data_IF_653050544721
#
_entry.id   IF_653050544721
#
_cell.length_a   1.000
_cell.length_b   1.000
_cell.length_c   1.000
_cell.angle_alpha   90.00
_cell.angle_beta   90.00
_cell.angle_gamma   90.00
#
_symmetry.space_group_name_H-M   'P 1'
#
loop_
_entity.id
_entity.type
_entity.pdbx_description
1 polymer ?
#
# COMPACT_ATOMS: atom_id res chain seq x y z
N UNK A 1 57.26 20.46 -59.72
CA UNK A 1 57.12 19.43 -59.88
C UNK A 1 57.12 18.56 -58.63
N UNK A 2 56.16 17.82 -58.24
CA UNK A 2 55.06 17.85 -58.47
C UNK A 2 54.63 17.16 -57.35
N UNK A 3 53.93 17.84 -56.51
CA UNK A 3 52.65 17.05 -55.04
C UNK A 3 52.03 16.54 -55.49
N UNK A 4 51.80 14.87 -55.23
CA UNK A 4 50.74 13.90 -55.71
C UNK A 4 49.78 14.11 -54.71
N UNK A 5 48.47 14.48 -55.05
CA UNK A 5 47.52 14.36 -54.40
C UNK A 5 46.90 13.15 -54.19
N UNK A 6 46.60 12.63 -53.32
CA UNK A 6 45.42 11.46 -53.05
C UNK A 6 44.22 11.68 -53.15
N UNK A 7 43.50 10.46 -53.97
CA UNK A 7 41.73 10.95 -54.30
C UNK A 7 41.31 11.00 -53.15
N UNK A 8 40.12 11.13 -52.65
CA UNK A 8 39.05 11.23 -51.74
C UNK A 8 38.55 10.04 -51.44
N UNK A 9 38.45 9.52 -50.76
CA UNK A 9 37.45 8.12 -50.35
C UNK A 9 35.96 8.69 -50.04
N UNK A 10 35.29 8.26 -51.19
CA UNK A 10 34.14 8.51 -51.47
C UNK A 10 33.66 8.03 -50.00
N UNK A 11 32.76 9.11 -49.59
CA UNK A 11 31.93 8.40 -48.22
C UNK A 11 30.43 7.39 -49.04
N UNK A 12 30.40 5.97 -48.54
CA UNK A 12 29.04 5.26 -49.11
C UNK A 12 27.97 5.71 -48.18
N UNK A 13 26.30 6.23 -48.78
CA UNK A 13 25.75 6.52 -47.55
C UNK A 13 25.10 5.09 -46.68
N UNK A 14 25.38 5.90 -45.46
CA UNK A 14 24.21 4.82 -44.71
C UNK A 14 23.05 4.14 -45.32
N UNK A 15 22.67 2.35 -45.05
CA UNK A 15 21.66 1.89 -45.65
C UNK A 15 20.81 1.92 -44.24
N UNK A 16 19.51 2.33 -44.91
CA UNK A 16 18.37 2.45 -43.84
C UNK A 16 17.71 1.51 -43.57
N UNK A 17 18.52 0.31 -43.34
CA UNK A 17 17.81 -0.43 -42.45
C UNK A 17 18.77 -1.47 -41.41
N UNK A 18 19.34 -0.43 -40.68
CA UNK A 18 19.45 -0.87 -39.12
C UNK A 18 17.89 -0.53 -38.28
N UNK A 19 17.42 -1.88 -38.41
CA UNK A 19 16.51 -1.88 -37.48
C UNK A 19 17.24 -2.09 -36.13
N UNK A 20 17.12 -1.35 -35.55
CA UNK A 20 17.57 -1.58 -34.20
C UNK A 20 16.77 -2.73 -33.24
N UNK A 21 17.62 -4.30 -33.49
CA UNK A 21 16.83 -4.88 -32.67
C UNK A 21 16.90 -4.59 -31.22
N UNK A 22 15.14 -4.59 -30.79
CA UNK A 22 15.60 -4.78 -29.48
C UNK A 22 15.86 -5.77 -28.80
N UNK A 23 16.66 -5.97 -27.92
CA UNK A 23 16.60 -7.14 -27.18
C UNK A 23 15.58 -7.88 -26.69
N UNK A 24 15.40 -9.03 -27.22
CA UNK A 24 14.53 -9.60 -26.38
C UNK A 24 14.61 -10.27 -25.12
N UNK A 25 14.14 -9.55 -24.12
CA UNK A 25 14.24 -9.91 -22.49
C UNK A 25 12.99 -10.60 -22.14
N UNK A 26 13.85 -12.01 -21.71
CA UNK A 26 12.97 -12.81 -21.06
C UNK A 26 12.04 -12.63 -20.13
N UNK A 27 10.45 -12.77 -20.28
CA UNK A 27 9.66 -12.61 -19.02
C UNK A 27 9.73 -13.52 -18.09
N UNK A 28 9.81 -13.37 -17.07
CA UNK A 28 10.10 -14.83 -15.64
C UNK A 28 8.75 -14.77 -15.16
N UNK A 29 8.14 -15.77 -14.88
CA UNK A 29 6.70 -16.08 -14.41
C UNK A 29 7.18 -16.66 -12.65
N UNK A 30 6.77 -16.04 -12.20
CA UNK A 30 6.33 -16.72 -10.57
C UNK A 30 6.12 -18.10 -10.44
N UNK A 31 6.41 -19.25 -10.29
CA UNK A 31 5.50 -20.32 -10.37
C UNK A 31 4.72 -20.65 -9.41
N UNK A 32 3.85 -21.69 -9.84
CA UNK A 32 2.48 -22.27 -7.89
C UNK A 32 3.17 -22.55 -7.16
N UNK A 33 4.37 -23.59 -7.60
CA UNK A 33 5.44 -23.85 -6.33
C UNK A 33 6.21 -22.82 -5.83
N UNK A 34 6.58 -21.57 -6.46
CA UNK A 34 7.33 -20.71 -5.64
C UNK A 34 6.49 -19.54 -4.47
N UNK A 35 5.23 -19.59 -5.10
CA UNK A 35 3.72 -19.20 -4.29
C UNK A 35 3.87 -19.97 -3.08
N UNK A 36 4.00 -21.26 -3.46
CA UNK A 36 3.54 -22.07 -2.21
C UNK A 36 4.35 -21.81 -1.20
N UNK A 37 5.58 -21.82 -1.32
CA UNK A 37 6.83 -21.31 -0.12
C UNK A 37 6.46 -19.89 0.29
N UNK A 38 5.80 -18.72 0.31
CA UNK A 38 5.63 -18.08 1.02
C UNK A 38 4.26 -17.90 1.34
N UNK A 39 3.58 -19.10 1.08
CA UNK A 39 2.39 -19.13 1.68
C UNK A 39 2.70 -19.93 3.11
N UNK A 40 3.25 -21.34 3.08
CA UNK A 40 4.19 -22.02 3.81
C UNK A 40 4.96 -21.42 4.93
N UNK A 41 5.18 -20.05 4.55
CA UNK A 41 6.72 -19.38 5.37
C UNK A 41 5.54 -18.87 6.58
N UNK A 42 4.31 -17.87 5.73
CA UNK A 42 3.22 -17.56 6.32
C UNK A 42 2.73 -18.62 8.14
N UNK A 43 2.39 -19.48 6.78
CA UNK A 43 1.66 -20.76 7.86
C UNK A 43 2.06 -20.68 9.35
N UNK A 44 3.67 -21.65 9.19
CA UNK A 44 4.41 -21.50 10.00
C UNK A 44 4.53 -20.37 11.09
N UNK A 45 4.66 -18.84 10.74
CA UNK A 45 4.72 -18.29 11.62
C UNK A 45 2.98 -18.06 13.06
N UNK A 46 1.63 -18.47 12.18
CA UNK A 46 0.72 -18.33 12.38
C UNK A 46 1.13 -19.87 13.78
N UNK A 47 1.22 -20.62 13.45
CA UNK A 47 1.69 -22.06 14.36
C UNK A 47 2.17 -21.24 15.75
N UNK A 48 3.25 -20.50 15.00
CA UNK A 48 4.13 -20.06 16.33
C UNK A 48 2.99 -19.10 17.26
N UNK A 49 2.47 -18.33 16.79
CA UNK A 49 1.87 -17.72 17.64
C UNK A 49 0.91 -17.86 18.60
N UNK A 50 -0.02 -19.07 17.48
CA UNK A 50 -1.19 -19.61 18.65
C UNK A 50 -0.70 -20.70 19.32
N UNK A 51 0.48 -20.95 19.54
CA UNK A 51 1.01 -21.64 20.95
C UNK A 51 1.14 -20.92 21.75
N UNK A 52 1.27 -19.58 21.94
CA UNK A 52 1.69 -18.64 22.69
C UNK A 52 0.46 -18.26 24.01
N UNK A 53 -0.49 -18.81 23.70
CA UNK A 53 -1.50 -18.36 24.36
C UNK A 53 -1.44 -19.38 25.79
N UNK A 54 -0.90 -20.20 26.04
CA UNK A 54 -0.75 -21.43 26.88
C UNK A 54 0.46 -21.49 27.57
N UNK A 55 0.91 -20.46 28.73
CA UNK A 55 1.65 -21.24 29.49
C UNK A 55 3.36 -21.05 29.57
N UNK A 56 3.86 -20.27 30.74
CA UNK A 56 5.32 -19.97 30.39
C UNK A 56 6.33 -21.15 30.46
N UNK A 57 6.83 -21.85 29.33
CA UNK A 57 7.47 -22.57 29.69
C UNK A 57 8.88 -21.71 28.62
N UNK A 58 9.69 -21.68 29.47
CA UNK A 58 11.24 -21.58 29.32
C UNK A 58 11.49 -21.83 27.92
N UNK A 59 11.90 -20.59 26.73
CA UNK A 59 12.43 -20.76 25.46
C UNK A 59 13.92 -21.37 25.75
N UNK A 60 13.92 -22.45 25.77
CA UNK A 60 15.04 -23.24 25.47
C UNK A 60 15.93 -22.46 24.09
N UNK A 61 16.80 -21.98 24.39
CA UNK A 61 17.50 -20.93 22.91
C UNK A 61 18.41 -22.13 22.01
N UNK A 62 16.83 -23.32 21.54
CA UNK A 62 17.51 -23.87 20.00
C UNK A 62 17.54 -23.20 19.16
N UNK A 63 18.43 -21.86 18.68
CA UNK A 63 18.57 -21.60 17.42
C UNK A 63 19.06 -22.76 16.61
N UNK A 64 17.78 -23.69 15.51
CA UNK A 64 17.75 -23.96 14.30
C UNK A 64 18.13 -22.92 12.99
N UNK A 65 19.32 -22.36 13.45
CA UNK A 65 19.49 -21.25 12.11
C UNK A 65 19.60 -21.80 11.13
N UNK A 66 17.92 -21.18 10.42
CA UNK A 66 17.45 -21.66 8.75
C UNK A 66 18.96 -20.86 8.51
N UNK A 67 19.90 -21.51 7.93
CA UNK A 67 21.41 -21.43 7.26
C UNK A 67 20.97 -19.56 6.62
N UNK A 68 21.06 -18.43 7.18
CA UNK A 68 21.79 -17.47 6.23
C UNK A 68 22.06 -17.16 5.37
N UNK A 69 22.72 -17.55 4.26
CA UNK A 69 23.65 -17.58 3.61
C UNK A 69 24.17 -15.94 3.06
N UNK A 70 25.18 -15.93 3.97
CA UNK A 70 25.94 -15.07 3.99
C UNK A 70 27.61 -14.38 4.73
N UNK A 71 28.22 -14.68 3.74
CA UNK A 71 29.97 -13.91 4.33
C UNK A 71 30.60 -13.06 3.23
N UNK A 72 31.14 -11.94 4.04
CA UNK A 72 31.90 -11.12 3.64
C UNK A 72 31.29 -9.60 2.70
N UNK A 73 31.27 -8.52 2.07
CA UNK A 73 32.22 -7.87 3.35
C UNK A 73 31.83 -6.34 3.53
N UNK A 74 32.51 -5.23 4.38
CA UNK A 74 32.27 -4.12 4.63
C UNK A 74 32.91 -2.98 3.89
N UNK A 75 32.31 -2.02 4.17
CA UNK A 75 33.05 -0.41 3.85
C UNK A 75 31.74 0.55 3.73
N UNK A 76 31.44 1.69 4.44
CA UNK A 76 30.91 3.25 4.56
C UNK A 76 31.59 4.40 3.61
N UNK A 77 30.87 5.33 3.80
CA UNK A 77 30.38 6.31 4.90
C UNK A 77 29.59 7.49 3.37
N UNK A 78 29.01 8.07 4.02
CA UNK A 78 28.47 9.89 4.02
C UNK A 78 27.41 10.36 3.25
N UNK A 79 26.60 11.06 3.03
CA UNK A 79 25.36 11.67 3.49
C UNK A 79 24.56 12.58 2.13
N UNK A 80 23.47 12.49 2.00
CA UNK A 80 22.91 14.06 1.65
C UNK A 80 21.03 13.52 1.05
N UNK A 81 20.40 13.58 1.47
CA UNK A 81 18.65 13.20 1.47
C UNK A 81 17.82 14.23 0.35
N UNK A 82 16.97 13.57 -0.37
CA UNK A 82 15.72 14.40 -0.43
C UNK A 82 14.51 13.03 -0.40
N UNK A 83 13.42 12.94 0.03
CA UNK A 83 12.10 12.10 0.36
C UNK A 83 11.80 11.47 -0.89
N UNK A 84 11.40 10.17 -0.63
CA UNK A 84 10.62 9.35 -1.41
C UNK A 84 9.60 9.18 -1.16
N UNK A 85 8.39 9.10 -1.51
CA UNK A 85 7.28 8.87 -1.69
C UNK A 85 6.74 7.67 -0.22
N UNK A 86 7.31 6.74 0.01
CA UNK A 86 7.06 5.76 1.32
C UNK A 86 7.66 6.47 2.05
N UNK A 87 7.93 8.11 2.36
CA UNK A 87 8.70 8.42 3.61
C UNK A 87 7.56 9.22 4.23
N UNK A 88 6.31 9.60 3.85
CA UNK A 88 5.06 10.45 3.93
C UNK A 88 4.16 9.94 5.58
N UNK A 89 4.72 9.95 6.69
CA UNK A 89 4.79 9.63 7.83
C UNK A 89 5.27 9.86 9.74
N UNK A 90 6.44 10.60 9.28
CA UNK A 90 7.01 11.11 10.05
C UNK A 90 6.41 12.20 11.01
N UNK A 91 5.07 12.14 11.90
CA UNK A 91 4.69 12.98 13.15
C UNK A 91 5.54 12.50 14.64
N UNK A 92 6.35 13.32 15.01
CA UNK A 92 6.72 13.02 16.12
C UNK A 92 5.33 12.88 17.18
N UNK A 93 5.24 11.70 17.74
CA UNK A 93 4.37 11.34 18.47
C UNK A 93 5.36 11.11 19.62
N UNK A 94 5.06 11.87 20.95
CA UNK A 94 6.10 11.42 22.11
C UNK A 94 5.03 10.63 22.62
N UNK A 95 5.84 9.23 22.82
CA UNK A 95 5.37 8.06 23.60
C UNK A 95 5.96 7.34 24.87
N UNK A 96 5.46 6.77 25.64
CA UNK A 96 5.57 6.41 27.51
C UNK A 96 6.58 5.09 27.01
N UNK A 97 7.47 4.82 27.91
CA UNK A 97 8.01 3.84 28.34
C UNK A 97 6.95 2.24 28.72
N UNK A 98 6.39 1.97 27.84
CA UNK A 98 6.04 0.33 28.38
C UNK A 98 6.83 -0.48 28.81
N UNK A 99 6.94 -0.63 30.66
CA UNK A 99 7.97 -1.68 31.22
C UNK A 99 7.79 -3.17 30.61
N UNK A 100 8.33 -3.85 29.36
CA UNK A 100 8.57 -5.18 29.74
C UNK A 100 9.95 -5.45 28.78
N UNK A 101 11.27 -5.84 29.48
CA UNK A 101 12.21 -5.93 29.36
C UNK A 101 13.01 -6.69 28.12
N UNK A 102 12.01 -6.72 27.49
CA UNK A 102 12.08 -7.32 25.77
C UNK A 102 12.41 -6.42 24.99
N UNK A 103 13.43 -5.94 24.44
CA UNK A 103 13.60 -5.34 23.20
C UNK A 103 12.86 -5.04 22.55
N UNK A 104 11.96 -4.29 21.56
CA UNK A 104 10.90 -4.74 20.59
C UNK A 104 11.51 -4.36 19.45
N UNK A 105 11.29 -5.41 18.35
CA UNK A 105 11.78 -5.94 16.78
C UNK A 105 11.66 -4.39 16.50
N UNK A 106 12.67 -3.92 15.59
CA UNK A 106 13.30 -2.63 14.74
C UNK A 106 12.05 -2.21 13.91
N UNK A 107 11.50 -3.69 12.92
CA UNK A 107 10.73 -2.83 12.14
C UNK A 107 8.71 -2.55 12.78
N UNK A 108 9.06 -3.17 14.16
CA UNK A 108 7.41 -3.15 14.81
C UNK A 108 7.59 -1.74 15.14
N UNK A 109 8.75 -1.12 16.08
CA UNK A 109 8.98 -0.15 16.15
C UNK A 109 8.78 1.01 15.33
N UNK A 110 9.81 1.12 14.40
CA UNK A 110 9.95 1.88 13.26
C UNK A 110 8.50 1.78 12.17
N UNK A 111 7.81 0.72 12.16
CA UNK A 111 6.58 1.10 11.10
C UNK A 111 5.47 0.64 11.70
N UNK A 112 5.42 1.33 13.22
CA UNK A 112 3.99 0.58 13.49
C UNK A 112 2.91 1.92 12.99
N UNK A 113 3.18 2.80 12.96
CA UNK A 113 2.40 4.24 12.54
C UNK A 113 2.12 4.04 10.91
N UNK A 114 2.87 3.06 10.23
CA UNK A 114 2.52 3.33 8.60
C UNK A 114 2.58 2.28 7.83
N UNK A 115 2.55 0.89 8.72
CA UNK A 115 2.45 -0.35 8.19
C UNK A 115 4.18 -0.74 7.61
N UNK A 116 4.27 -1.91 7.43
CA UNK A 116 5.67 -2.43 6.83
C UNK A 116 5.27 -2.88 5.60
N UNK A 117 6.20 -2.05 4.79
CA UNK A 117 6.30 -2.01 3.19
C UNK A 117 7.04 -3.18 3.12
N UNK A 118 6.34 -3.51 1.63
CA UNK A 118 7.24 -5.13 0.80
C UNK A 118 8.08 -5.21 0.44
N UNK A 119 8.89 -3.69 0.19
CA UNK A 119 10.17 -2.91 0.40
C UNK A 119 10.97 -3.57 1.18
N UNK A 120 10.37 -2.88 2.54
CA UNK A 120 10.64 -3.64 4.05
C UNK A 120 11.28 -5.12 4.16
N UNK A 121 10.46 -6.39 3.90
CA UNK A 121 10.53 -7.48 3.24
C UNK A 121 11.96 -8.20 2.72
N UNK A 122 11.54 -7.22 1.57
CA UNK A 122 12.38 -7.65 0.18
C UNK A 122 13.93 -6.74 0.85
N UNK A 123 13.87 -5.83 1.11
CA UNK A 123 15.35 -5.68 2.13
C UNK A 123 15.79 -6.18 3.20
N UNK A 124 14.84 -6.77 4.04
CA UNK A 124 15.21 -7.46 4.85
C UNK A 124 16.25 -8.72 4.88
N UNK A 125 15.42 -9.51 3.66
CA UNK A 125 15.58 -10.57 2.96
C UNK A 125 17.11 -10.55 2.40
N UNK A 126 17.21 -9.81 2.27
CA UNK A 126 18.87 -9.39 1.00
C UNK A 126 19.42 -8.84 1.94
N UNK A 127 19.36 -8.19 3.36
CA UNK A 127 20.23 -7.55 4.10
C UNK A 127 19.88 -7.77 5.36
N UNK A 128 19.40 -8.42 6.04
CA UNK A 128 19.18 -8.11 7.82
C UNK A 128 19.97 -6.82 8.13
N UNK A 129 21.50 -6.89 8.49
CA UNK A 129 22.01 -6.15 9.04
C UNK A 129 22.18 -4.69 8.23
N UNK A 130 21.88 -4.64 6.89
CA UNK A 130 21.56 -3.05 6.20
C UNK A 130 20.24 -2.87 6.56
N UNK A 131 19.46 -3.45 6.62
CA UNK A 131 17.78 -3.04 6.70
C UNK A 131 17.92 -2.15 8.50
N UNK A 132 18.77 -3.27 9.26
CA UNK A 132 18.48 -2.26 10.78
C UNK A 132 19.38 -1.42 10.92
N UNK A 133 20.43 -1.04 9.93
CA UNK A 133 21.25 0.23 9.88
C UNK A 133 20.31 1.35 9.11
N UNK A 134 19.86 0.92 8.04
CA UNK A 134 18.80 1.64 7.54
C UNK A 134 17.68 2.32 8.34
N UNK A 135 17.16 1.28 9.51
CA UNK A 135 16.43 1.49 10.12
C UNK A 135 16.93 2.55 11.38
N UNK A 136 18.02 2.75 11.35
CA UNK A 136 18.68 3.38 13.14
C UNK A 136 19.47 4.51 12.33
N UNK A 137 20.08 4.43 11.39
CA UNK A 137 21.01 5.43 10.90
C UNK A 137 20.61 6.30 9.93
N UNK A 138 19.25 5.72 8.74
CA UNK A 138 18.51 6.62 8.20
C UNK A 138 18.91 5.79 6.91
N UNK A 139 17.83 6.46 5.14
CA UNK A 139 18.07 5.65 4.37
C UNK A 139 19.83 5.38 3.53
N UNK A 140 19.93 4.74 2.74
CA UNK A 140 21.04 4.62 1.67
C UNK A 140 20.48 5.73 1.25
N UNK A 141 22.01 6.24 0.27
CA UNK A 141 22.26 7.19 -0.45
C UNK A 141 21.75 6.72 -1.76
N UNK A 142 20.50 7.47 -2.24
CA UNK A 142 20.31 7.20 -3.70
C UNK A 142 21.14 7.43 -4.94
N UNK A 143 21.46 6.30 -5.35
CA UNK A 143 22.41 6.91 -6.59
C UNK A 143 21.97 7.13 -8.10
N UNK A 144 22.69 7.65 -8.59
CA UNK A 144 22.92 8.09 -10.03
C UNK A 144 21.59 6.94 -10.87
N UNK A 145 22.24 5.61 -10.80
CA UNK A 145 21.47 4.32 -11.26
C UNK A 145 19.62 4.80 -10.52
N UNK A 146 19.91 4.69 -9.76
CA UNK A 146 18.10 4.81 -8.72
C UNK A 146 17.99 5.99 -9.33
N UNK A 147 18.29 7.30 -9.59
CA UNK A 147 16.97 7.99 -10.17
C UNK A 147 16.95 7.93 -11.44
N UNK A 148 17.90 7.24 -12.17
CA UNK A 148 17.17 6.71 -13.55
C UNK A 148 16.34 5.40 -13.88
N UNK A 149 16.23 4.81 -12.36
CA UNK A 149 15.51 4.23 -12.25
C UNK A 149 14.00 4.54 -11.52
N UNK A 150 13.91 5.42 -11.49
CA UNK A 150 12.90 6.32 -10.44
C UNK A 150 12.11 6.87 -11.70
N UNK A 151 12.92 7.53 -12.34
CA UNK A 151 12.32 8.44 -13.47
C UNK A 151 11.64 7.32 -14.83
N UNK A 152 12.35 5.92 -14.84
CA UNK A 152 11.59 5.46 -15.62
C UNK A 152 9.87 4.64 -15.51
N UNK A 153 10.30 4.46 -14.36
CA UNK A 153 8.79 4.14 -13.25
C UNK A 153 7.62 5.56 -13.11
N UNK A 154 8.13 6.42 -13.12
CA UNK A 154 7.24 7.82 -13.19
C UNK A 154 7.00 8.11 -14.85
N UNK A 155 7.85 8.14 -15.83
CA UNK A 155 7.51 7.95 -17.34
C UNK A 155 6.19 6.86 -17.78
N UNK A 156 6.89 5.49 -16.91
CA UNK A 156 6.05 4.37 -17.69
C UNK A 156 4.50 5.22 -16.50
N UNK A 157 4.48 5.30 -15.56
CA UNK A 157 3.21 5.51 -15.34
C UNK A 157 2.42 6.77 -15.11
N UNK A 158 3.02 7.71 -16.17
CA UNK A 158 2.46 9.01 -17.27
C UNK A 158 1.69 8.48 -18.29
N UNK A 159 2.35 7.31 -19.15
CA UNK A 159 1.89 6.86 -19.94
C UNK A 159 0.86 6.40 -19.93
N UNK A 160 0.16 6.24 -18.58
CA UNK A 160 -1.49 5.88 -18.19
C UNK A 160 -2.29 6.57 -17.51
N UNK A 161 -1.00 7.28 -16.27
CA UNK A 161 -1.96 8.58 -15.37
C UNK A 161 -2.00 9.25 -15.38
N UNK A 162 -2.49 10.53 -15.28
CA UNK A 162 -1.83 12.14 -15.25
C UNK A 162 -1.98 12.50 -13.89
N UNK A 163 -0.75 12.60 -13.04
CA UNK A 163 -0.49 13.30 -11.20
C UNK A 163 -1.27 14.35 -11.38
N UNK A 164 -1.91 14.47 -10.48
CA UNK A 164 -2.66 15.83 -9.81
C UNK A 164 -2.10 16.56 -8.42
N UNK A 165 -1.50 17.59 -8.09
CA UNK A 165 -1.40 17.79 -6.88
C UNK A 165 -2.20 17.71 -6.41
N UNK A 166 -2.41 17.75 -5.08
CA UNK A 166 -3.23 17.52 -4.12
C UNK A 166 -2.66 18.05 -2.58
N UNK A 167 -3.91 18.92 -2.52
CA UNK A 167 -3.16 20.11 -0.52
C UNK A 167 -3.44 18.97 0.19
N UNK A 168 -2.63 18.62 1.47
CA UNK A 168 -2.74 17.86 2.48
C UNK A 168 -2.71 18.87 3.23
N UNK A 169 -3.52 18.52 4.58
CA UNK A 169 -3.48 19.59 5.50
C UNK A 169 -4.09 18.43 7.11
N UNK A 170 -4.01 17.35 6.60
CA UNK A 170 -4.16 15.99 7.74
C UNK A 170 -3.49 14.68 7.62
N UNK A 171 -3.41 13.87 8.69
CA UNK A 171 -3.39 12.21 8.07
C UNK A 171 -4.54 11.42 7.39
N UNK A 172 -5.84 11.87 7.85
CA UNK A 172 -6.74 11.10 7.42
C UNK A 172 -6.23 12.10 5.30
N UNK A 173 -6.11 13.14 5.33
CA UNK A 173 -5.85 13.31 3.88
C UNK A 173 -4.73 12.82 3.25
N UNK A 174 -3.56 12.47 3.93
CA UNK A 174 -2.88 11.28 3.33
C UNK A 174 -3.35 10.10 3.07
N UNK A 175 -4.36 9.09 3.70
CA UNK A 175 -4.60 7.78 3.71
C UNK A 175 -5.68 8.51 2.76
N UNK A 176 -6.70 9.26 2.54
CA UNK A 176 -7.80 9.91 1.69
C UNK A 176 -7.20 9.48 0.15
N UNK A 177 -5.94 10.09 -0.05
CA UNK A 177 -5.39 10.28 -1.16
C UNK A 177 -5.34 8.84 -1.67
N UNK A 178 -4.49 8.08 -0.53
CA UNK A 178 -3.91 6.57 -0.87
C UNK A 178 -5.35 5.38 -1.78
N UNK A 179 -6.45 5.58 -0.59
CA UNK A 179 -7.57 4.85 -0.92
C UNK A 179 -8.07 5.31 -2.34
N UNK A 180 -7.91 7.00 -2.48
CA UNK A 180 -8.59 7.44 -4.02
C UNK A 180 -7.39 7.06 -5.15
N UNK A 181 -6.36 7.08 -4.89
CA UNK A 181 -5.22 6.19 -5.57
C UNK A 181 -6.27 4.97 -6.04
N UNK A 182 -6.20 3.84 -4.81
CA UNK A 182 -6.46 2.44 -5.29
C UNK A 182 -7.68 2.51 -5.97
N UNK A 183 -8.53 3.35 -5.77
CA UNK A 183 -10.06 3.39 -6.19
C UNK A 183 -9.46 3.94 -7.80
N UNK A 184 -9.37 4.40 -8.07
CA UNK A 184 -9.02 5.22 -9.35
C UNK A 184 -8.48 4.38 -10.24
N UNK A 185 -6.92 3.26 -9.67
CA UNK A 185 -6.50 3.11 -10.41
C UNK A 185 -7.47 1.34 -10.63
N UNK A 186 -8.04 0.64 -9.85
CA UNK A 186 -9.00 -0.74 -9.74
C UNK A 186 -10.00 -0.39 -10.75
N UNK A 187 -10.72 1.17 -11.03
CA UNK A 187 -11.64 1.06 -11.96
C UNK A 187 -10.85 1.25 -13.22
N UNK A 188 -9.48 1.55 -13.21
CA UNK A 188 -8.81 1.85 -14.41
C UNK A 188 -7.99 0.43 -15.52
N UNK A 189 -8.07 -0.32 -13.73
CA UNK A 189 -7.43 -1.97 -14.21
C UNK A 189 -8.90 -2.82 -15.10
N UNK A 190 -10.24 -2.35 -14.32
CA UNK A 190 -11.63 -2.72 -14.41
C UNK A 190 -11.86 -2.37 -16.40
N UNK A 191 -11.76 -0.99 -16.62
CA UNK A 191 -12.31 -0.62 -17.82
C UNK A 191 -11.35 -0.42 -18.72
N UNK A 192 -9.93 -0.13 -18.44
CA UNK A 192 -8.50 -0.31 -19.69
C UNK A 192 -8.35 -1.54 -19.78
N UNK A 193 -8.10 -2.22 -18.78
CA UNK A 193 -7.28 -3.46 -18.68
C UNK A 193 -6.03 -3.64 -18.44
N UNK A 194 -5.29 -2.04 -17.73
CA UNK A 194 -4.33 -1.70 -17.30
C UNK A 194 -4.37 -0.62 -16.26
N UNK A 195 -3.23 -1.31 -15.30
CA UNK A 195 -3.18 0.62 -14.35
C UNK A 195 -1.50 0.16 -13.92
N UNK A 196 -1.06 1.13 -13.31
CA UNK A 196 0.18 1.04 -12.71
C UNK A 196 0.32 1.89 -11.56
N UNK A 197 1.23 1.75 -10.65
CA UNK A 197 1.70 2.22 -9.17
C UNK A 197 0.57 2.02 -8.57
N UNK A 198 -0.35 1.09 -8.63
CA UNK A 198 -1.39 0.62 -7.88
C UNK A 198 -0.76 0.33 -6.23
N UNK A 199 -1.86 1.61 -5.39
CA UNK A 199 -1.23 0.84 -3.78
C UNK A 199 -2.00 0.51 -2.96
N UNK A 200 -1.39 -0.96 -2.47
CA UNK A 200 -2.25 -1.62 -1.69
C UNK A 200 -1.70 -1.36 -0.38
N UNK A 201 -3.13 -1.42 0.77
CA UNK A 201 -3.01 -1.57 1.69
C UNK A 201 -3.71 -3.00 2.79
N UNK A 202 -3.11 -3.75 3.56
CA UNK A 202 -4.44 -4.81 3.81
C UNK A 202 -3.13 -5.45 5.18
N UNK A 203 -4.24 -5.91 5.98
CA UNK A 203 -4.09 -6.33 6.83
C UNK A 203 -3.53 -8.06 7.22
N UNK A 204 -2.22 -8.34 7.20
CA UNK A 204 -1.91 -9.86 7.01
C UNK A 204 -1.24 -10.36 8.51
N UNK A 205 -1.76 -11.51 8.35
CA UNK A 205 -0.80 -12.01 9.42
C UNK A 205 -1.06 -11.56 10.92
N UNK A 206 -1.77 -10.93 11.18
CA UNK A 206 -1.75 -9.47 12.60
C UNK A 206 -1.40 -8.33 12.27
N UNK A 207 -0.41 -8.14 10.90
CA UNK A 207 0.46 -6.47 10.30
C UNK A 207 -0.17 -5.66 9.30
N UNK A 208 0.26 -4.95 9.47
CA UNK A 208 -0.61 -4.02 8.05
C UNK A 208 0.77 -4.23 7.25
N UNK A 209 0.59 -4.50 5.90
CA UNK A 209 0.92 -4.46 5.09
C UNK A 209 0.89 -3.24 4.03
N UNK A 210 2.06 -2.92 3.40
CA UNK A 210 1.74 -1.89 2.09
C UNK A 210 2.56 -2.12 1.17
N UNK A 211 1.85 -1.82 0.13
CA UNK A 211 2.89 -1.81 -1.29
C UNK A 211 2.59 -0.88 -2.39
N UNK A 212 3.47 -0.86 -3.42
CA UNK A 212 2.87 -0.60 -4.77
C UNK A 212 3.06 -1.18 -5.97
N UNK A 213 2.17 -2.03 -6.31
CA UNK A 213 2.55 -2.54 -7.71
C UNK A 213 2.57 -1.82 -9.16
N UNK A 214 3.96 -2.01 -9.36
CA UNK A 214 4.08 -1.11 -10.97
C UNK A 214 3.01 -0.97 -11.67
N UNK A 215 2.92 -2.24 -12.53
CA UNK A 215 1.59 -2.45 -13.40
C UNK A 215 1.01 -3.94 -13.04
N UNK A 216 -0.22 -3.54 -13.22
CA UNK A 216 -1.36 -4.76 -13.42
C UNK A 216 -1.98 -4.79 -14.81
N UNK A 217 -1.76 -5.87 -15.36
CA UNK A 217 -2.88 -6.00 -16.50
C UNK A 217 -3.89 -7.17 -16.51
N UNK A 218 -4.89 -7.07 -17.17
CA UNK A 218 -5.95 -7.92 -17.18
C UNK A 218 -5.44 -8.83 -18.53
N UNK A 219 -5.43 -9.65 -18.48
CA UNK A 219 -5.45 -11.16 -19.73
C UNK A 219 -6.00 -10.60 -20.56
N UNK A 220 -5.51 -10.90 -21.88
CA UNK A 220 -6.76 -10.75 -22.88
C UNK A 220 -7.38 -11.60 -23.28
N UNK A 221 -6.95 -12.95 -23.08
CA UNK A 221 -7.86 -14.16 -23.27
C UNK A 221 -9.31 -14.14 -22.41
N UNK A 222 -10.69 -14.13 -22.96
CA UNK A 222 -11.73 -14.51 -22.23
C UNK A 222 -11.97 -15.58 -20.82
N UNK A 223 -11.05 -16.34 -20.94
CA UNK A 223 -11.32 -17.40 -20.06
C UNK A 223 -10.19 -17.38 -19.06
N UNK A 224 -9.25 -16.70 -18.55
CA UNK A 224 -8.98 -15.75 -17.76
C UNK A 224 -9.12 -14.87 -17.10
N UNK A 225 -9.56 -14.08 -15.77
CA UNK A 225 -9.69 -13.13 -15.18
C UNK A 225 -9.12 -12.89 -14.00
N UNK A 226 -7.72 -13.42 -14.17
CA UNK A 226 -6.85 -13.26 -12.81
C UNK A 226 -6.23 -12.27 -13.27
N UNK A 227 -6.03 -10.88 -12.99
CA UNK A 227 -4.88 -9.95 -12.92
C UNK A 227 -3.59 -10.08 -13.02
N UNK A 228 -2.58 -10.29 -14.05
CA UNK A 228 -1.33 -10.64 -14.00
C UNK A 228 -0.23 -9.15 -13.49
N UNK A 229 0.15 -9.39 -12.25
CA UNK A 229 1.31 -8.39 -11.32
C UNK A 229 2.33 -8.32 -12.38
N UNK A 230 2.84 -7.39 -12.43
CA UNK A 230 4.20 -7.23 -13.10
C UNK A 230 5.12 -6.19 -12.32
N UNK A 231 6.30 -6.81 -12.36
CA UNK A 231 7.33 -5.63 -11.48
C UNK A 231 8.30 -5.44 -12.25
N UNK A 232 8.52 -4.16 -12.75
CA UNK A 232 9.39 -3.85 -13.47
C UNK A 232 11.04 -3.05 -13.01
N UNK A 233 12.15 -4.00 -12.83
CA UNK A 233 13.49 -3.71 -12.52
C UNK A 233 14.19 -2.84 -13.71
N UNK A 234 14.78 -1.53 -13.39
CA UNK A 234 15.96 -1.28 -14.04
C UNK A 234 17.55 -1.75 -14.06
N UNK A 235 18.49 -1.70 -14.96
CA UNK A 235 19.44 -2.15 -14.97
C UNK A 235 20.42 -1.23 -15.22
N UNK A 236 21.75 -0.89 -15.34
CA UNK A 236 22.77 0.10 -15.64
C UNK A 236 23.30 -1.00 -16.79
N UNK A 237 23.29 -2.04 -16.98
CA UNK A 237 24.21 -2.99 -17.37
C UNK A 237 23.00 -3.94 -18.32
N UNK A 238 23.11 -4.27 -19.60
CA UNK A 238 22.79 -4.91 -20.25
C UNK A 238 22.91 -6.31 -20.31
N UNK A 239 23.23 -7.09 -19.31
CA UNK A 239 23.01 -8.30 -19.04
C UNK A 239 22.05 -8.71 -17.77
N UNK A 240 21.64 -9.97 -17.71
CA UNK A 240 20.40 -10.52 -17.43
C UNK A 240 20.87 -10.37 -15.55
N UNK A 241 20.39 -9.98 -14.51
CA UNK A 241 20.55 -9.99 -13.01
C UNK A 241 21.26 -11.54 -12.70
N UNK A 242 22.17 -11.41 -11.53
CA UNK A 242 22.25 -12.61 -10.79
C UNK A 242 21.18 -12.86 -10.08
N UNK A 243 20.85 -14.70 -9.71
CA UNK A 243 19.85 -15.30 -9.04
C UNK A 243 19.75 -14.15 -8.23
N UNK A 244 20.48 -14.36 -7.03
CA UNK A 244 19.60 -13.28 -5.78
C UNK A 244 19.09 -11.87 -5.81
N UNK A 245 19.63 -10.93 -7.32
CA UNK A 245 18.69 -10.04 -7.35
C UNK A 245 17.55 -10.89 -8.08
N UNK A 246 17.15 -11.46 -8.95
CA UNK A 246 15.44 -12.33 -9.51
C UNK A 246 14.98 -12.87 -8.34
N UNK A 247 15.63 -13.66 -7.54
CA UNK A 247 15.08 -13.64 -5.96
C UNK A 247 14.73 -12.98 -5.19
N UNK A 248 14.92 -11.81 -5.01
CA UNK A 248 14.37 -10.65 -4.31
C UNK A 248 13.28 -10.57 -5.02
N UNK A 249 13.28 -10.20 -6.37
CA UNK A 249 12.29 -9.51 -7.18
C UNK A 249 11.04 -10.53 -7.44
N UNK A 250 11.80 -11.57 -7.35
CA UNK A 250 9.90 -12.72 -6.77
C UNK A 250 9.92 -13.09 -6.04
N UNK A 251 10.41 -12.62 -4.85
CA UNK A 251 9.97 -12.46 -3.48
C UNK A 251 9.03 -11.28 -3.59
N UNK A 252 9.41 -9.71 -4.16
CA UNK A 252 8.27 -8.88 -4.38
C UNK A 252 7.27 -9.26 -5.23
N UNK A 253 7.55 -9.76 -6.23
CA UNK A 253 6.05 -10.09 -6.68
C UNK A 253 4.74 -11.27 -6.11
N UNK A 254 6.04 -12.16 -4.97
CA UNK A 254 4.69 -12.88 -4.02
C UNK A 254 4.32 -12.35 -3.01
N UNK A 255 4.99 -11.18 -2.51
CA UNK A 255 4.50 -10.47 -1.27
C UNK A 255 2.83 -9.72 -1.88
N UNK A 256 3.40 -8.90 -2.95
CA UNK A 256 2.53 -8.52 -3.65
C UNK A 256 0.95 -9.46 -4.38
N UNK A 257 1.19 -10.57 -4.59
CA UNK A 257 0.07 -11.55 -4.84
C UNK A 257 -0.52 -11.93 -3.53
N UNK A 258 0.01 -11.90 -2.69
CA UNK A 258 -0.42 -12.67 -1.43
C UNK A 258 -0.97 -11.11 -0.68
N UNK A 259 -1.02 -10.13 -0.43
CA UNK A 259 -1.23 -9.29 -0.04
C UNK A 259 -2.53 -8.59 -1.16
N UNK A 260 -2.68 -8.54 -2.51
CA UNK A 260 -3.58 -8.31 -3.58
C UNK A 260 -4.77 -9.62 -3.14
N UNK A 261 -4.42 -10.86 -2.97
CA UNK A 261 -5.48 -12.06 -2.44
C UNK A 261 -6.28 -11.75 -1.58
N UNK A 262 -5.19 -10.95 -0.17
CA UNK A 262 -6.25 -11.00 0.84
C UNK A 262 -7.19 -9.71 0.63
N UNK A 263 -6.67 -9.15 0.27
CA UNK A 263 -7.73 -7.98 -0.51
C UNK A 263 -8.76 -8.34 -1.23
N UNK A 264 -8.61 -9.08 -1.73
CA UNK A 264 -9.88 -9.89 -3.52
C UNK A 264 -10.88 -10.32 -1.81
N UNK A 265 -10.14 -11.43 -1.42
CA UNK A 265 -10.60 -12.56 -0.35
C UNK A 265 -11.48 -12.55 1.05
N UNK A 266 -10.48 -10.98 1.54
CA UNK A 266 -10.84 -10.85 2.63
C UNK A 266 -11.53 -9.71 2.94
N UNK A 267 -12.12 -9.16 4.29
CA UNK A 267 -12.99 -7.94 4.44
C UNK A 267 -12.09 -7.09 5.26
N UNK A 268 -12.24 -5.97 4.57
CA UNK A 268 -11.14 -4.99 5.44
C UNK A 268 -11.32 -4.24 6.55
N UNK A 269 -10.13 -4.62 7.31
CA UNK A 269 -10.78 -4.38 9.00
C UNK A 269 -10.87 -3.06 9.36
N UNK A 270 -11.78 -2.12 9.04
CA UNK A 270 -11.73 -1.06 9.03
C UNK A 270 -11.74 -0.11 10.19
N UNK A 271 -12.52 -0.93 11.80
CA UNK A 271 -12.05 -0.45 12.72
C UNK A 271 -10.40 -0.31 13.37
N UNK A 272 -10.09 -1.34 13.40
CA UNK A 272 -8.42 -2.17 13.64
C UNK A 272 -7.48 -0.81 12.58
N UNK A 273 -7.92 -0.28 11.69
CA UNK A 273 -7.51 0.69 10.55
C UNK A 273 -7.52 1.69 11.42
N UNK A 274 -8.58 2.35 11.80
CA UNK A 274 -8.69 3.83 12.16
C UNK A 274 -7.92 3.67 13.57
N UNK A 275 -7.65 2.75 14.63
CA UNK A 275 -7.41 2.48 15.85
C UNK A 275 -5.74 2.31 15.76
N UNK A 276 -5.02 1.56 14.82
CA UNK A 276 -4.11 1.70 14.78
C UNK A 276 -3.12 2.60 13.85
N UNK A 277 -3.90 3.16 12.78
CA UNK A 277 -3.20 4.67 12.53
C UNK A 277 -4.27 5.67 13.35
N UNK A 278 -4.59 5.58 14.35
CA UNK A 278 -4.69 6.83 15.57
C UNK A 278 -5.54 7.84 14.42
N UNK A 279 -6.36 7.27 13.61
CA UNK A 279 -7.19 8.33 12.68
C UNK A 279 -8.01 8.95 12.85
N UNK A 280 -8.98 9.80 12.51
CA UNK A 280 -10.51 10.50 13.00
C UNK A 280 -11.23 10.06 12.09
N UNK A 281 -12.53 8.74 12.12
CA UNK A 281 -13.13 8.54 11.37
C UNK A 281 -14.15 9.70 11.01
N UNK A 282 -14.87 10.27 11.62
CA UNK A 282 -15.43 11.59 11.84
C UNK A 282 -14.61 13.02 11.21
N UNK A 283 -13.23 13.44 10.63
CA UNK A 283 -12.60 13.99 10.03
C UNK A 283 -13.51 14.40 9.33
N UNK A 284 -13.54 15.66 8.63
CA UNK A 284 -13.88 16.31 7.27
C UNK A 284 -12.14 16.27 6.65
N UNK A 285 -12.27 15.73 5.43
CA UNK A 285 -11.27 15.66 4.44
C UNK A 285 -11.22 17.39 3.72
N UNK A 286 -9.81 17.65 4.17
CA UNK A 286 -9.88 18.72 2.69
C UNK A 286 -10.34 19.15 1.65
N UNK A 287 -10.84 20.47 1.21
CA UNK A 287 -11.89 20.85 0.25
C UNK A 287 -11.31 20.57 -1.23
N UNK A 288 -10.04 20.23 -1.07
CA UNK A 288 -9.38 19.82 -2.59
C UNK A 288 -9.41 18.23 -3.02
N UNK A 289 -9.05 17.58 -1.88
CA UNK A 289 -9.50 15.99 -2.08
C UNK A 289 -11.61 15.97 -2.19
N UNK A 290 -11.74 16.34 -1.15
CA UNK A 290 -13.28 16.35 -1.46
C UNK A 290 -13.75 16.66 -3.07
N UNK A 291 -13.29 18.03 -3.53
CA UNK A 291 -13.54 18.26 -5.20
C UNK A 291 -13.09 17.19 -5.92
N UNK A 292 -12.00 17.31 -6.01
CA UNK A 292 -10.82 15.80 -6.49
C UNK A 292 -12.23 14.66 -6.60
N UNK A 293 -12.24 13.98 -5.16
CA UNK A 293 -13.26 12.74 -5.32
C UNK A 293 -14.12 13.05 -6.45
N UNK A 294 -14.81 13.88 -5.63
CA UNK A 294 -16.25 13.99 -6.76
C UNK A 294 -16.47 14.33 -8.01
N UNK A 295 -15.58 14.91 -8.71
CA UNK A 295 -14.83 15.67 -10.11
C UNK A 295 -14.53 13.63 -10.50
N UNK A 296 -14.13 12.65 -9.78
CA UNK A 296 -13.76 11.28 -10.04
C UNK A 296 -15.07 10.72 -9.96
N UNK A 297 -16.09 11.04 -9.30
CA UNK A 297 -17.52 9.99 -9.60
C UNK A 297 -17.56 10.02 -8.14
N UNK A 298 -16.58 9.52 -7.04
CA UNK A 298 -17.00 8.80 -5.75
C UNK A 298 -17.19 10.17 -5.12
N UNK A 299 -18.42 11.07 -4.62
CA UNK A 299 -18.60 11.99 -3.77
C UNK A 299 -17.78 11.60 -2.26
N UNK A 300 -16.47 12.64 -1.67
CA UNK A 300 -16.44 12.25 -0.55
C UNK A 300 -17.14 13.07 0.22
N UNK A 301 -18.13 13.31 0.14
CA UNK A 301 -19.39 13.99 1.27
C UNK A 301 -19.72 12.91 1.78
N UNK A 302 -19.40 12.63 2.99
CA UNK A 302 -20.88 12.09 3.82
C UNK A 302 -22.26 12.60 3.58
N UNK A 303 -23.25 12.27 3.51
CA UNK A 303 -24.58 13.22 3.20
C UNK A 303 -25.17 13.14 4.92
N UNK A 304 -25.27 14.02 5.28
CA UNK A 304 -25.68 14.03 6.69
C UNK A 304 -26.80 12.82 7.21
N UNK A 305 -26.54 11.60 7.89
CA UNK A 305 -26.74 10.88 8.33
C UNK A 305 -27.85 11.00 9.31
N UNK A 306 -29.11 10.62 9.79
CA UNK A 306 -29.89 10.72 10.65
C UNK A 306 -29.67 10.14 11.79
N UNK A 307 -29.60 10.77 12.97
CA UNK A 307 -29.11 10.07 14.41
C UNK A 307 -29.45 8.25 14.93
N UNK A 308 -28.46 7.45 14.99
CA UNK A 308 -28.56 6.49 15.55
C UNK A 308 -29.93 6.48 16.26
N UNK A 309 -30.92 4.79 16.30
CA UNK A 309 -32.43 4.74 17.12
C UNK A 309 -31.59 4.65 18.57
N UNK A 310 -31.16 4.17 18.99
CA UNK A 310 -30.50 4.69 20.42
C UNK A 310 -30.27 5.33 21.12
N UNK A 311 -29.72 6.40 19.72
CA UNK A 311 -29.63 8.38 20.47
C UNK A 311 -30.70 9.15 20.02
N UNK A 312 -31.70 8.33 19.24
CA UNK A 312 -32.37 9.82 18.57
C UNK A 312 -33.33 10.45 19.67
N UNK A 313 -33.30 9.82 21.04
CA UNK A 313 -33.81 10.95 22.03
C UNK A 313 -33.23 12.60 21.77
N UNK A 314 -32.13 12.52 21.22
CA UNK A 314 -31.43 13.93 20.69
C UNK A 314 -32.31 14.54 19.88
N UNK A 315 -33.19 14.17 19.36
CA UNK A 315 -33.96 14.75 18.43
C UNK A 315 -35.34 15.27 19.03
N UNK A 316 -35.51 15.24 20.28
CA UNK A 316 -36.37 15.90 21.13
C UNK A 316 -35.72 17.22 21.48
N UNK A 317 -34.88 17.56 22.02
CA UNK A 317 -33.65 18.44 21.80
C UNK A 317 -33.23 19.28 20.75
N UNK A 318 -33.68 19.07 19.39
CA UNK A 318 -32.98 19.26 17.93
C UNK A 318 -33.99 20.42 17.36
N UNK A 319 -33.68 21.50 17.29
CA UNK A 319 -34.66 22.79 17.10
C UNK A 319 -34.96 22.55 15.46
N UNK A 320 -34.37 21.76 14.59
CA UNK A 320 -34.92 21.29 13.35
C UNK A 320 -35.71 19.89 13.51
N UNK A 321 -36.42 19.45 14.43
CA UNK A 321 -36.95 18.22 14.43
C UNK A 321 -38.06 18.14 13.68
N UNK A 322 -39.10 19.23 13.16
CA UNK A 322 -39.82 18.97 12.66
C UNK A 322 -40.06 19.42 11.41
N UNK A 323 -39.10 19.46 10.62
CA UNK A 323 -38.25 19.23 9.70
C UNK A 323 -37.51 18.07 9.04
N UNK A 324 -37.22 17.67 9.65
CA UNK A 324 -36.27 16.73 9.75
C UNK A 324 -36.81 15.43 9.50
N UNK A 325 -36.61 14.74 8.06
CA UNK A 325 -37.22 13.55 7.64
C UNK A 325 -37.16 12.25 8.47
N UNK A 326 -35.90 12.25 9.22
CA UNK A 326 -35.69 11.38 10.14
C UNK A 326 -35.95 10.98 10.98
N UNK A 327 -36.75 12.15 12.18
CA UNK A 327 -37.50 11.99 12.55
C UNK A 327 -39.33 10.88 13.19
N UNK A 328 -39.16 10.21 13.89
CA UNK A 328 -40.72 9.50 13.61
C UNK A 328 -41.49 10.51 14.18
N UNK A 329 -42.35 10.73 13.16
CA UNK A 329 -43.51 11.57 13.72
C UNK A 329 -44.54 11.44 15.19
N UNK A 330 -44.59 11.61 15.71
CA UNK A 330 -45.70 11.03 16.94
C UNK A 330 -46.89 11.08 16.21
N UNK A 331 -47.65 9.49 16.56
CA UNK A 331 -48.55 9.15 16.11
C UNK A 331 -49.28 9.91 16.38
N UNK A 332 -50.30 10.72 15.41
CA UNK A 332 -51.43 11.98 16.56
C UNK A 332 -52.67 10.70 16.31
N UNK A 333 -53.24 9.46 17.12
CA UNK A 333 -53.97 8.58 17.38
C UNK A 333 -54.78 9.85 18.47
N UNK A 334 -55.55 10.71 18.54
CA UNK A 334 -56.95 11.11 19.27
C UNK A 334 -57.60 10.34 20.37
N UNK A 335 -56.88 9.63 20.92
CA UNK A 335 -57.62 9.33 22.31
C UNK A 335 -58.57 10.15 23.03
N UNK A 336 -59.63 10.27 22.22
CA UNK A 336 -60.83 11.18 23.12
C UNK A 336 -61.09 10.49 24.51
N UNK A 337 -60.77 11.73 25.88
CA UNK A 337 -60.72 11.19 27.03
C UNK A 337 -62.77 11.36 26.84
N UNK A 338 -63.55 10.18 27.15
CA UNK A 338 -64.78 10.23 27.53
C UNK A 338 -64.92 10.66 29.32
N UNK A 339 -64.82 11.63 29.68
CA UNK A 339 -65.59 11.46 30.98
C UNK A 339 -66.72 11.53 31.20
N UNK A 340 -67.16 10.87 32.32
CA UNK A 340 -68.26 10.54 32.91
C UNK A 340 -68.50 11.39 34.51
N UNK A 341 -69.50 11.77 34.29
CA UNK A 341 -69.93 12.48 35.61
C UNK A 341 -70.94 11.53 36.46
N UNK A 342 -70.89 11.44 37.85
CA UNK A 342 -71.83 11.24 38.87
C UNK A 342 -72.66 10.28 39.30
N UNK A 343 -71.78 9.46 40.27
CA UNK A 343 -72.67 8.69 41.17
C UNK A 343 -74.00 8.98 41.59
N UNK A 344 -74.94 8.52 42.46
CA UNK A 344 -75.83 8.55 43.29
C UNK A 344 -75.72 7.86 44.42
N UNK A 345 -76.42 8.11 45.76
CA UNK A 345 -76.60 6.91 46.69
C UNK A 345 -77.14 5.95 46.34
N UNK A 346 -76.61 4.82 47.35
CA UNK A 346 -77.66 4.60 48.51
C UNK A 346 -76.66 3.67 49.40
#
# INVERSE_FOLDING_TARGET
MSESESPPAQSTPPNPEEELTQPNIPIEFVSEEEMALIEAAYAATRSSISSSICSPSRFQSNTRSIQSITLFSKRSFSDSTQPDIEDSGNFLSTQKKTRSGVAEPFLHRFRRERGLSVTDITATEWCEKQMEFSLLFGKRKISKAMKVGQARHVKLEQEVVKKVKVGVESAEDIWAIKFNNFICGANQLLFEGLTRELPLIGFVEGVWLVGVIDEIRMPQSQSDKNPILVDTKTRQRDFLPAEPQRRNGRLQLMCYKHLWDTLVTGAFPTREFFDVFSLNRNSILSEDIREKTANSGFPAKREASYTPEEERWKCRHCQFATVCPGNPKPDTTSGSRNSDPSSPLS
#
